data_IF_400785753344
#
_entry.id   IF_400785753344
#
_cell.length_a   1.000
_cell.length_b   1.000
_cell.length_c   1.000
_cell.angle_alpha   90.00
_cell.angle_beta   90.00
_cell.angle_gamma   90.00
#
_symmetry.space_group_name_H-M   'P 1'
#
loop_
_entity.id
_entity.type
_entity.pdbx_description
1 polymer ?
#
# COMPACT_ATOMS: atom_id res chain seq x y z
N UNK A 1 66.59 9.39 18.94
CA UNK A 1 66.65 11.01 18.98
C UNK A 1 65.24 11.35 18.03
N UNK A 2 64.22 11.59 18.95
CA UNK A 2 62.83 12.37 19.22
C UNK A 2 62.84 12.84 17.00
N UNK A 3 61.68 13.15 16.51
CA UNK A 3 60.23 13.91 17.07
C UNK A 3 59.13 13.73 16.04
N UNK A 4 57.98 12.68 15.97
CA UNK A 4 56.93 13.47 16.06
C UNK A 4 55.87 12.69 15.18
N UNK A 5 54.58 12.42 15.46
CA UNK A 5 52.85 12.73 15.82
C UNK A 5 52.45 13.55 14.24
N UNK A 6 51.85 12.91 13.32
CA UNK A 6 50.39 12.70 14.20
C UNK A 6 49.63 11.81 13.03
N UNK A 7 49.06 10.99 13.49
CA UNK A 7 47.94 9.63 12.77
C UNK A 7 46.22 10.44 13.09
N UNK A 8 46.05 10.46 12.34
CA UNK A 8 44.29 10.79 12.88
C UNK A 8 43.97 9.72 12.39
N UNK A 9 43.33 8.74 13.23
CA UNK A 9 42.47 7.31 12.93
C UNK A 9 41.18 8.17 13.55
N UNK A 10 40.20 8.88 12.53
CA UNK A 10 38.64 8.66 12.85
C UNK A 10 37.97 7.14 14.01
N UNK A 11 38.76 7.10 15.16
CA UNK A 11 37.68 6.24 16.08
C UNK A 11 36.39 6.44 15.87
N UNK A 12 35.47 5.92 15.16
CA UNK A 12 34.00 5.77 15.08
C UNK A 12 33.80 5.19 17.17
N UNK A 13 33.25 6.33 17.81
CA UNK A 13 32.77 6.08 19.11
C UNK A 13 31.26 5.19 18.79
N UNK A 14 30.96 4.14 18.65
CA UNK A 14 29.92 3.63 19.33
C UNK A 14 29.82 4.02 20.57
N UNK A 15 29.20 4.04 21.32
CA UNK A 15 28.63 4.44 22.75
C UNK A 15 27.82 3.37 23.20
N UNK A 16 28.99 2.14 24.22
CA UNK A 16 28.50 0.99 24.76
C UNK A 16 26.98 1.55 25.43
N UNK A 17 25.66 0.38 25.11
CA UNK A 17 24.79 0.41 25.66
C UNK A 17 24.95 -0.02 27.17
N UNK A 18 24.26 0.45 28.07
CA UNK A 18 23.74 0.11 29.60
C UNK A 18 22.51 -0.85 29.44
N UNK A 19 22.54 -1.92 29.50
CA UNK A 19 21.66 -2.59 29.74
C UNK A 19 20.70 -2.17 31.17
N UNK A 20 19.19 -1.76 30.67
CA UNK A 20 18.25 -1.22 31.96
C UNK A 20 17.89 0.23 32.17
N UNK A 21 17.32 0.27 31.27
CA UNK A 21 16.53 1.78 31.34
C UNK A 21 15.70 2.31 30.27
N UNK A 22 13.98 2.32 30.26
CA UNK A 22 13.19 2.10 29.30
C UNK A 22 13.63 3.99 28.57
N UNK A 23 13.80 4.44 27.62
CA UNK A 23 14.45 5.31 27.17
C UNK A 23 12.86 6.20 26.62
N UNK A 24 12.06 6.86 27.19
CA UNK A 24 10.90 7.55 26.83
C UNK A 24 11.57 7.91 25.19
N UNK A 25 10.54 7.96 24.10
CA UNK A 25 10.26 8.30 22.41
C UNK A 25 10.62 9.84 22.87
N UNK A 26 11.64 10.17 22.06
CA UNK A 26 11.88 11.55 21.68
C UNK A 26 10.60 12.54 21.37
N UNK A 27 9.10 11.80 21.06
CA UNK A 27 7.80 12.56 20.77
C UNK A 27 7.88 13.09 22.34
N UNK A 28 8.05 13.31 23.39
CA UNK A 28 7.67 13.60 25.03
C UNK A 28 8.88 14.03 25.61
N UNK A 29 9.23 15.43 25.30
CA UNK A 29 10.50 16.41 25.79
C UNK A 29 10.08 16.48 27.06
N UNK A 30 11.31 16.44 27.82
CA UNK A 30 11.23 16.41 29.37
C UNK A 30 10.40 15.64 30.29
N UNK A 31 10.20 14.48 29.66
CA UNK A 31 10.01 13.52 30.51
C UNK A 31 10.97 12.49 31.48
N UNK A 32 10.85 12.49 32.44
CA UNK A 32 11.75 11.65 33.20
C UNK A 32 11.43 10.13 33.48
N UNK A 33 10.20 9.79 33.62
CA UNK A 33 9.88 7.81 32.83
C UNK A 33 8.82 8.03 32.32
N UNK A 34 8.40 6.97 31.76
CA UNK A 34 7.45 6.48 31.06
C UNK A 34 6.88 5.44 31.09
N UNK A 35 5.05 5.33 31.11
CA UNK A 35 4.75 4.10 31.30
C UNK A 35 4.80 3.89 29.89
N UNK A 36 4.97 3.89 28.92
CA UNK A 36 4.91 3.38 27.25
C UNK A 36 6.11 4.16 26.63
N UNK A 37 6.40 3.72 25.22
CA UNK A 37 7.12 4.63 24.20
C UNK A 37 6.60 5.87 24.18
N UNK A 38 4.87 6.64 24.48
CA UNK A 38 4.35 7.98 23.87
C UNK A 38 4.05 8.50 25.54
N UNK A 39 3.63 7.38 26.59
CA UNK A 39 2.75 7.98 27.42
C UNK A 39 3.73 8.09 28.62
N UNK A 40 3.93 9.86 29.09
CA UNK A 40 4.73 9.88 30.29
C UNK A 40 4.03 9.80 31.83
N UNK A 41 4.79 9.50 32.49
CA UNK A 41 4.31 9.22 33.87
C UNK A 41 4.44 10.18 34.52
N UNK A 42 6.07 10.69 34.72
CA UNK A 42 6.34 11.77 35.48
C UNK A 42 7.76 12.65 34.42
N UNK A 43 7.42 13.86 34.90
CA UNK A 43 8.28 15.00 34.29
C UNK A 43 10.00 15.15 35.25
N UNK A 44 10.68 15.52 34.47
CA UNK A 44 11.83 16.28 35.08
C UNK A 44 11.54 17.32 35.92
N UNK A 45 12.54 17.30 36.52
CA UNK A 45 12.28 18.65 37.84
C UNK A 45 12.45 19.84 37.12
N UNK A 46 11.14 21.03 37.61
CA UNK A 46 10.51 22.13 36.98
C UNK A 46 10.42 22.10 35.92
N UNK A 47 9.63 20.78 35.71
CA UNK A 47 8.47 20.47 34.52
C UNK A 47 7.25 19.95 35.62
N UNK A 48 6.00 20.19 35.11
CA UNK A 48 4.52 20.00 35.29
C UNK A 48 4.21 19.04 34.50
N UNK A 49 3.25 18.06 34.83
CA UNK A 49 2.61 17.22 33.75
C UNK A 49 0.91 17.84 33.21
N UNK A 50 1.19 17.88 32.42
CA UNK A 50 -0.25 18.09 32.03
C UNK A 50 -0.67 16.90 30.90
N UNK A 51 -2.08 16.60 31.72
CA UNK A 51 -2.50 15.04 31.20
C UNK A 51 -3.32 15.62 30.27
N UNK A 52 -3.21 15.19 28.83
CA UNK A 52 -4.77 15.61 28.07
C UNK A 52 -4.99 14.57 27.30
N UNK A 53 -5.97 14.83 26.45
CA UNK A 53 -6.62 13.25 25.70
C UNK A 53 -5.62 12.76 24.73
N UNK A 54 -4.50 14.19 24.08
CA UNK A 54 -3.87 13.72 23.33
C UNK A 54 -2.41 13.02 23.69
N UNK A 55 -2.28 13.14 25.12
CA UNK A 55 -0.82 12.34 25.92
C UNK A 55 -0.72 13.19 26.92
N UNK A 56 -0.74 12.93 28.28
CA UNK A 56 0.61 13.42 29.39
C UNK A 56 1.96 14.19 28.40
N UNK A 57 1.82 15.72 28.89
CA UNK A 57 3.03 16.45 28.31
C UNK A 57 4.12 16.86 29.60
N UNK A 58 4.51 17.50 29.28
CA UNK A 58 5.42 17.79 30.73
C UNK A 58 5.66 19.27 29.74
N UNK A 59 4.86 20.28 30.45
CA UNK A 59 5.09 21.72 30.38
C UNK A 59 6.15 22.66 31.35
N UNK A 60 6.43 23.62 31.23
CA UNK A 60 7.25 24.41 32.09
C UNK A 60 6.23 25.63 32.71
N UNK A 61 5.16 26.10 32.86
CA UNK A 61 3.91 26.55 33.77
C UNK A 61 2.70 25.74 33.21
N UNK A 62 1.56 25.86 33.87
CA UNK A 62 -0.08 25.56 33.77
C UNK A 62 -0.47 26.71 32.41
N UNK A 63 -1.44 26.18 31.63
CA UNK A 63 -1.54 27.10 31.14
C UNK A 63 -3.09 27.70 31.78
N UNK A 64 -3.69 29.02 31.62
CA UNK A 64 -4.26 29.94 33.08
C UNK A 64 -5.24 29.50 33.85
N UNK A 65 -6.46 28.95 33.08
CA UNK A 65 -7.21 27.88 33.93
C UNK A 65 -6.94 26.79 35.08
N UNK A 66 -5.37 26.44 35.08
CA UNK A 66 -5.53 25.24 35.59
C UNK A 66 -4.39 25.73 36.60
N UNK A 67 -4.08 25.16 37.96
CA UNK A 67 -3.19 25.52 38.96
C UNK A 67 -2.42 24.11 39.41
N UNK A 68 -1.00 24.70 39.89
CA UNK A 68 -0.55 23.46 40.18
C UNK A 68 -0.57 22.84 41.50
N UNK A 69 -0.71 21.73 41.36
CA UNK A 69 -0.76 20.67 42.73
C UNK A 69 0.27 19.50 42.55
N UNK A 70 0.29 19.17 43.63
CA UNK A 70 1.73 17.92 43.91
C UNK A 70 0.73 16.70 44.34
N UNK A 71 1.07 15.70 43.54
CA UNK A 71 0.46 14.47 43.65
C UNK A 71 1.35 13.20 44.29
N UNK A 72 0.86 11.98 44.97
CA UNK A 72 1.99 11.07 44.90
C UNK A 72 2.90 10.24 43.95
N UNK A 73 1.79 10.09 42.97
CA UNK A 73 2.27 9.42 41.66
C UNK A 73 3.18 10.15 40.65
N UNK A 74 2.65 11.17 40.28
CA UNK A 74 3.42 11.84 38.99
C UNK A 74 3.86 13.14 39.28
N UNK A 75 3.94 13.38 40.70
CA UNK A 75 4.77 14.81 40.81
C UNK A 75 3.67 15.85 40.61
N UNK A 76 4.53 17.37 40.17
CA UNK A 76 3.38 18.33 40.26
C UNK A 76 2.61 17.98 38.79
N UNK A 77 1.46 18.18 38.87
CA UNK A 77 0.52 18.13 37.42
C UNK A 77 -0.14 19.66 37.55
N UNK A 78 -0.69 19.98 36.33
CA UNK A 78 -1.94 21.40 36.16
C UNK A 78 -3.16 20.47 36.28
N UNK A 79 -4.32 21.20 37.37
CA UNK A 79 -5.48 21.07 37.34
C UNK A 79 -6.54 22.03 37.29
N UNK A 80 -7.44 21.53 36.34
CA UNK A 80 -8.51 22.70 36.20
C UNK A 80 -9.37 23.27 37.56
N UNK A 81 -9.40 24.57 37.82
CA UNK A 81 -10.45 24.74 38.90
C UNK A 81 -11.86 24.57 38.39
N UNK A 82 -12.26 24.66 37.31
CA UNK A 82 -13.77 24.31 36.73
C UNK A 82 -14.21 22.86 36.79
N UNK A 83 -14.94 22.46 37.34
CA UNK A 83 -15.37 20.89 37.17
C UNK A 83 -16.23 20.64 35.87
N UNK A 84 -16.39 19.63 35.84
CA UNK A 84 -16.41 18.60 34.35
C UNK A 84 -18.16 18.56 34.45
N UNK A 85 -18.95 19.41 34.39
CA UNK A 85 -20.61 19.24 34.62
C UNK A 85 -21.53 18.14 33.78
N UNK A 86 -20.38 17.73 32.43
CA UNK A 86 -21.64 16.99 31.60
C UNK A 86 -21.04 15.77 31.98
N UNK A 87 -19.44 14.98 32.25
CA UNK A 87 -19.22 13.94 32.46
C UNK A 87 -18.91 13.16 33.94
N UNK A 88 -19.43 12.33 34.30
CA UNK A 88 -20.07 11.73 35.82
C UNK A 88 -18.16 11.33 35.94
N UNK A 89 -18.01 11.53 36.93
CA UNK A 89 -16.90 10.96 37.56
C UNK A 89 -15.54 11.91 36.66
N UNK A 90 -15.58 12.52 35.91
CA UNK A 90 -14.51 13.58 35.33
C UNK A 90 -14.13 14.60 35.90
N UNK A 91 -12.81 14.83 36.88
CA UNK A 91 -11.95 15.44 37.07
C UNK A 91 -11.22 16.56 36.47
N UNK A 92 -11.24 16.62 35.43
CA UNK A 92 -10.61 17.78 34.37
C UNK A 92 -11.01 17.13 32.96
N UNK A 93 -11.40 18.13 32.08
CA UNK A 93 -12.14 18.35 30.68
C UNK A 93 -11.64 19.36 30.34
N UNK A 94 -11.48 19.21 28.72
CA UNK A 94 -10.98 20.23 28.07
C UNK A 94 -12.11 21.36 27.56
N UNK A 95 -11.95 22.54 28.38
CA UNK A 95 -12.73 23.75 28.12
C UNK A 95 -13.60 24.09 27.10
N UNK A 96 -13.07 23.49 25.43
CA UNK A 96 -13.47 24.18 24.70
C UNK A 96 -14.43 22.93 24.19
N UNK A 97 -14.61 22.04 24.57
CA UNK A 97 -15.22 20.64 24.64
C UNK A 97 -15.92 20.05 25.98
N UNK A 98 -17.08 20.33 26.28
CA UNK A 98 -17.42 19.73 27.58
C UNK A 98 -17.85 18.71 27.41
N UNK A 99 -17.82 17.67 26.39
CA UNK A 99 -17.47 16.46 26.59
C UNK A 99 -16.68 15.44 25.89
N UNK A 100 -15.95 16.27 26.18
CA UNK A 100 -13.85 15.16 26.52
C UNK A 100 -13.63 15.42 28.03
N UNK A 101 -13.42 14.19 28.40
CA UNK A 101 -12.78 14.07 29.68
C UNK A 101 -11.16 13.62 29.43
N UNK A 102 -10.57 14.72 29.94
CA UNK A 102 -9.05 14.23 30.10
C UNK A 102 -8.84 13.52 31.20
N UNK A 103 -9.32 13.60 32.21
CA UNK A 103 -9.06 12.49 33.86
C UNK A 103 -10.14 12.48 34.51
N UNK A 104 -10.10 11.15 34.77
CA UNK A 104 -11.27 10.73 35.97
C UNK A 104 -10.92 11.39 37.28
N UNK A 105 -12.02 11.34 38.29
CA UNK A 105 -11.81 11.15 39.81
C UNK A 105 -10.80 9.96 40.26
N UNK A 106 -10.47 10.22 41.10
CA UNK A 106 -9.45 9.35 41.88
C UNK A 106 -10.32 7.75 42.12
N UNK A 107 -9.45 6.57 41.87
CA UNK A 107 -10.28 5.61 41.96
C UNK A 107 -11.16 5.58 40.40
N UNK A 108 -11.29 5.80 39.34
CA UNK A 108 -11.78 5.99 38.25
C UNK A 108 -11.01 5.95 36.99
N UNK A 109 -11.01 5.31 36.06
CA UNK A 109 -9.97 4.89 34.75
C UNK A 109 -10.98 5.35 33.28
N UNK A 110 -10.28 6.06 32.51
CA UNK A 110 -10.87 6.67 31.33
C UNK A 110 -10.28 5.80 30.47
N UNK A 111 -11.42 5.24 30.12
CA UNK A 111 -11.73 4.51 28.69
C UNK A 111 -12.44 5.08 27.44
N UNK A 112 -11.60 5.62 26.53
CA UNK A 112 -12.35 5.34 25.42
C UNK A 112 -12.19 4.04 24.46
N UNK A 113 -13.61 3.61 24.04
CA UNK A 113 -13.56 2.11 22.96
C UNK A 113 -12.48 2.46 21.70
N UNK A 114 -13.14 3.67 20.74
CA UNK A 114 -12.20 3.64 19.83
C UNK A 114 -12.15 4.99 19.37
N UNK A 115 -11.74 5.75 18.28
CA UNK A 115 -11.21 6.73 17.91
C UNK A 115 -12.60 7.47 17.83
N UNK A 116 -12.79 8.51 18.37
CA UNK A 116 -14.15 9.51 18.03
C UNK A 116 -15.26 8.81 19.01
N UNK A 117 -14.97 8.06 20.11
CA UNK A 117 -16.18 7.57 20.57
C UNK A 117 -16.00 8.09 22.11
N UNK A 118 -17.64 8.01 22.48
CA UNK A 118 -17.26 8.79 24.06
C UNK A 118 -16.18 8.31 24.89
N UNK A 119 -15.98 9.25 25.98
CA UNK A 119 -15.16 9.40 26.95
C UNK A 119 -16.16 8.78 28.01
N UNK A 120 -15.65 7.44 28.99
CA UNK A 120 -16.26 7.44 30.51
C UNK A 120 -15.35 7.12 31.53
N UNK A 121 -15.35 7.70 32.54
CA UNK A 121 -14.74 7.00 33.89
C UNK A 121 -15.66 5.98 34.54
N UNK A 122 -14.40 4.76 34.44
CA UNK A 122 -15.49 3.07 34.61
C UNK A 122 -14.34 3.06 35.63
N UNK A 123 -14.60 2.29 36.41
CA UNK A 123 -14.04 2.00 38.32
C UNK A 123 -13.15 0.74 38.23
N UNK A 124 -13.21 -0.05 36.68
CA UNK A 124 -12.40 -1.33 36.45
C UNK A 124 -12.72 -1.24 34.61
N UNK A 125 -11.49 -1.84 34.48
CA UNK A 125 -11.56 -1.77 33.01
C UNK A 125 -12.21 -3.11 32.50
N UNK A 126 -13.04 -2.85 30.88
CA UNK A 126 -14.01 -4.17 30.77
C UNK A 126 -13.20 -4.76 30.41
N UNK A 127 -13.85 -6.19 29.40
CA UNK A 127 -13.61 -7.34 28.85
C UNK A 127 -12.63 -6.52 27.66
N UNK A 128 -11.08 -6.94 26.95
CA UNK A 128 -10.04 -6.84 26.05
C UNK A 128 -9.53 -5.11 26.70
N UNK A 129 -9.87 -4.50 28.12
CA UNK A 129 -9.14 -3.33 28.18
C UNK A 129 -8.34 -4.06 29.29
N UNK A 130 -6.99 -3.24 29.62
CA UNK A 130 -6.32 -3.72 30.93
C UNK A 130 -5.94 -2.18 31.65
N UNK A 131 -5.95 -2.39 32.63
CA UNK A 131 -5.36 -0.92 33.48
C UNK A 131 -4.17 -0.71 33.08
N UNK A 132 -3.77 1.07 32.73
CA UNK A 132 -2.66 1.13 32.06
C UNK A 132 -2.54 2.91 32.88
N UNK A 133 -1.91 2.86 34.10
CA UNK A 133 -2.00 4.27 34.93
C UNK A 133 -3.11 4.36 35.19
N UNK A 134 -3.62 5.57 34.56
CA UNK A 134 -5.29 6.53 35.02
C UNK A 134 -6.34 6.12 33.88
N UNK A 135 -5.50 5.17 33.18
CA UNK A 135 -6.49 4.73 31.73
C UNK A 135 -6.87 3.12 31.36
N UNK A 136 -7.75 3.10 31.11
CA UNK A 136 -7.83 1.90 29.99
C UNK A 136 -7.24 1.79 28.83
N UNK A 137 -6.55 0.43 28.77
CA UNK A 137 -5.81 0.29 27.34
C UNK A 137 -6.27 -1.18 26.71
N UNK A 138 -7.04 -1.09 25.62
CA UNK A 138 -6.87 -2.12 24.67
C UNK A 138 -6.05 -3.03 24.85
N UNK A 139 -5.80 -4.80 25.25
CA UNK A 139 -4.77 -5.61 25.79
C UNK A 139 -3.99 -6.05 24.57
N UNK A 140 -4.73 -5.70 23.60
CA UNK A 140 -3.91 -6.09 22.27
C UNK A 140 -2.51 -4.82 22.06
N UNK A 141 -2.77 -3.69 22.70
CA UNK A 141 -2.01 -2.52 21.87
C UNK A 141 -0.97 -2.81 23.05
N UNK A 142 0.38 -1.90 22.24
CA UNK A 142 2.01 -2.04 23.49
C UNK A 142 1.45 -0.34 23.98
N UNK A 143 0.88 0.24 23.22
CA UNK A 143 0.12 2.32 23.93
C UNK A 143 -1.44 2.62 23.52
N UNK A 144 -1.51 3.23 24.34
CA UNK A 144 -2.31 3.94 25.17
C UNK A 144 -3.05 4.33 23.69
N UNK A 145 -2.38 4.98 22.17
CA UNK A 145 -3.28 5.23 21.44
C UNK A 145 -3.05 4.25 20.23
N UNK A 146 -2.82 3.08 20.89
CA UNK A 146 -3.02 1.28 19.90
C UNK A 146 -1.69 1.94 18.71
N UNK A 147 -0.67 3.07 18.83
CA UNK A 147 0.54 2.86 17.39
C UNK A 147 1.33 1.58 17.49
N UNK A 148 1.35 0.82 18.13
CA UNK A 148 2.13 -0.21 18.82
C UNK A 148 1.22 -1.31 18.66
N UNK A 149 1.33 -2.55 18.37
CA UNK A 149 0.31 -3.85 18.80
C UNK A 149 1.24 -4.67 19.29
N UNK A 150 0.86 -5.85 20.36
CA UNK A 150 1.70 -6.73 20.98
C UNK A 150 2.37 -7.63 20.82
N UNK A 151 3.09 -8.96 20.00
CA UNK A 151 3.27 -9.80 19.51
C UNK A 151 2.13 -10.61 19.43
N UNK A 152 2.10 -11.15 18.21
CA UNK A 152 0.61 -11.72 17.58
C UNK A 152 -0.36 -10.82 17.54
N UNK A 153 -0.63 -9.75 16.55
CA UNK A 153 -1.33 -8.89 16.41
C UNK A 153 -0.50 -7.55 15.60
N UNK A 154 -1.25 -6.99 14.33
CA UNK A 154 -1.28 -6.61 13.45
C UNK A 154 -2.31 -5.16 12.99
N UNK A 155 -1.36 -4.19 13.12
CA UNK A 155 -1.95 -3.11 12.42
C UNK A 155 -2.80 -3.07 11.31
N UNK A 156 -3.98 -2.48 11.46
CA UNK A 156 -4.73 -2.26 10.54
C UNK A 156 -4.42 -1.78 9.36
N UNK A 157 -2.97 -0.61 9.10
CA UNK A 157 -3.11 -0.06 8.11
C UNK A 157 -1.70 0.70 8.91
N UNK A 158 -0.77 0.94 7.87
CA UNK A 158 0.73 1.62 8.44
C UNK A 158 0.52 2.77 8.92
N UNK A 159 0.79 2.99 10.20
CA UNK A 159 0.82 3.99 11.08
C UNK A 159 -1.27 4.28 11.61
N UNK A 160 -1.85 2.85 11.72
CA UNK A 160 -3.21 2.97 12.17
C UNK A 160 -3.18 2.97 13.90
N UNK A 161 -4.26 2.92 14.77
CA UNK A 161 -4.59 3.02 15.74
C UNK A 161 -5.86 2.27 15.75
N UNK A 162 -5.54 0.06 15.30
CA UNK A 162 -6.19 -0.27 15.66
C UNK A 162 -5.29 -1.50 15.21
N UNK A 163 -5.29 -2.49 16.34
CA UNK A 163 -4.39 -3.96 16.39
C UNK A 163 -5.59 -5.07 16.18
N UNK A 164 -5.46 -5.89 14.85
CA UNK A 164 -6.21 -6.73 14.48
C UNK A 164 -5.63 -7.94 14.59
N UNK A 165 -6.49 -9.26 14.82
CA UNK A 165 -5.49 -10.92 15.00
C UNK A 165 -5.05 -10.99 14.10
N UNK A 166 -5.66 -10.47 12.70
CA UNK A 166 -5.11 -11.08 11.03
C UNK A 166 -5.46 -9.95 10.13
N UNK A 167 -5.38 -9.89 9.15
CA UNK A 167 -5.35 -9.02 8.54
C UNK A 167 -6.59 -9.21 7.37
N UNK A 168 -7.93 -8.50 7.04
CA UNK A 168 -8.65 -8.68 6.38
C UNK A 168 -9.21 -9.40 5.05
N UNK A 169 -9.58 -10.12 4.37
CA UNK A 169 -9.46 -9.97 3.09
C UNK A 169 -9.48 -8.92 2.08
N UNK A 170 -8.24 -9.43 0.94
CA UNK A 170 -7.44 -8.32 0.28
C UNK A 170 -6.74 -7.34 0.63
N UNK A 171 -6.46 -7.89 1.99
CA UNK A 171 -5.12 -7.57 2.44
C UNK A 171 -3.88 -8.31 2.89
N UNK A 172 -2.57 -8.29 3.12
CA UNK A 172 -1.63 -9.17 3.63
C UNK A 172 -1.14 -8.81 4.62
N UNK A 173 -0.32 -9.32 5.47
CA UNK A 173 0.81 -8.63 6.94
C UNK A 173 1.58 -8.29 6.12
N UNK A 174 2.60 -7.38 6.20
CA UNK A 174 3.43 -6.50 5.85
C UNK A 174 4.49 -6.25 7.36
N UNK A 175 5.66 -6.22 7.92
CA UNK A 175 6.52 -6.12 8.82
C UNK A 175 7.14 -4.42 8.47
N UNK A 176 7.01 -3.39 9.06
CA UNK A 176 7.63 -2.33 8.85
C UNK A 176 9.03 -2.27 9.19
N UNK A 177 10.66 -2.05 8.37
CA UNK A 177 11.32 -2.36 8.93
C UNK A 177 12.36 -1.62 9.40
N UNK A 178 11.65 -0.60 10.17
CA UNK A 178 12.29 0.61 10.62
C UNK A 178 11.36 0.43 12.26
N UNK A 179 10.33 -0.10 12.54
CA UNK A 179 9.83 -0.06 13.87
C UNK A 179 9.56 -1.84 14.35
N UNK A 180 9.66 -2.88 13.20
CA UNK A 180 9.00 -4.12 13.18
C UNK A 180 7.83 -4.32 13.33
N UNK A 181 7.11 -3.68 13.45
CA UNK A 181 5.70 -3.21 13.68
C UNK A 181 4.76 -3.94 12.39
N UNK A 182 4.12 -4.84 12.33
CA UNK A 182 3.44 -5.71 11.66
C UNK A 182 2.32 -4.97 11.37
N UNK A 183 1.77 -4.44 9.78
CA UNK A 183 0.44 -3.98 9.68
C UNK A 183 -0.20 -4.62 8.25
N UNK A 184 -1.44 -4.40 7.88
CA UNK A 184 -2.15 -4.74 6.77
C UNK A 184 -1.56 -3.97 5.66
N UNK A 185 -1.17 -4.53 4.58
CA UNK A 185 -1.08 -3.67 3.30
C UNK A 185 -1.73 -4.21 2.14
N UNK A 186 -2.26 -3.26 1.34
CA UNK A 186 -3.33 -4.06 0.09
C UNK A 186 -2.40 -5.18 -0.95
N UNK A 187 -3.65 -5.74 -1.16
CA UNK A 187 -3.51 -6.97 -1.53
C UNK A 187 -3.94 -6.27 -3.44
N UNK A 188 -2.65 -6.84 -4.29
CA UNK A 188 -3.11 -6.05 -6.31
C UNK A 188 -4.93 -6.25 -6.45
N UNK A 189 -5.81 -5.13 -7.03
CA UNK A 189 -6.64 -4.97 -7.35
C UNK A 189 -7.39 -6.59 -7.79
N UNK A 190 -8.57 -6.86 -7.73
CA UNK A 190 -9.42 -8.29 -7.51
C UNK A 190 -8.86 -9.37 -6.67
N UNK A 191 -8.14 -8.95 -5.97
CA UNK A 191 -7.73 -10.10 -4.67
C UNK A 191 -8.17 -10.01 -3.69
N UNK A 192 -8.47 -10.96 -3.35
CA UNK A 192 -8.97 -11.75 -2.01
C UNK A 192 -7.79 -11.87 -1.10
N UNK A 193 -6.88 -12.60 -1.50
CA UNK A 193 -5.72 -13.15 -0.99
C UNK A 193 -4.12 -13.67 -1.38
N UNK A 194 -3.67 -13.09 -0.96
CA UNK A 194 -1.94 -12.41 -1.44
C UNK A 194 -1.03 -12.72 -0.13
N UNK A 195 0.31 -13.09 -0.60
CA UNK A 195 1.21 -12.96 0.31
C UNK A 195 2.27 -11.92 0.01
N UNK A 196 1.89 -11.05 -1.12
CA UNK A 196 2.96 -9.39 -1.21
C UNK A 196 1.99 -8.60 -2.11
N UNK A 197 1.83 -7.66 -2.51
CA UNK A 197 1.22 -6.34 -3.09
C UNK A 197 1.55 -6.77 -4.74
N UNK A 198 2.33 -8.22 -4.85
CA UNK A 198 2.43 -8.44 -6.95
C UNK A 198 1.75 -9.28 -7.34
N UNK A 199 1.44 -10.41 -6.27
CA UNK A 199 1.57 -12.07 -6.59
C UNK A 199 -0.30 -12.02 -5.21
N UNK A 200 -1.35 -12.44 -6.49
CA UNK A 200 -2.46 -12.81 -6.03
C UNK A 200 -2.84 -14.36 -5.87
N UNK A 201 -2.96 -14.91 -4.67
CA UNK A 201 -3.25 -16.35 -4.37
C UNK A 201 -4.82 -16.94 -4.47
N UNK A 202 -5.76 -15.51 -4.63
CA UNK A 202 -6.74 -15.98 -4.47
C UNK A 202 -7.87 -14.83 -5.32
N UNK A 203 -8.50 -14.60 -6.40
CA UNK A 203 -8.95 -13.97 -6.62
C UNK A 203 -10.34 -13.39 -6.40
N UNK A 204 -10.92 -12.21 -6.51
CA UNK A 204 -12.46 -11.93 -6.51
C UNK A 204 -13.53 -12.86 -7.37
N UNK A 205 -14.68 -12.92 -6.88
CA UNK A 205 -15.42 -13.51 -7.66
C UNK A 205 -15.50 -13.03 -9.11
N UNK A 206 -16.03 -13.71 -10.04
CA UNK A 206 -15.59 -13.57 -11.44
C UNK A 206 -14.31 -12.70 -12.33
N UNK A 207 -13.49 -12.83 -11.84
CA UNK A 207 -12.13 -13.08 -12.16
C UNK A 207 -11.32 -14.41 -12.20
N UNK A 208 -10.62 -14.00 -13.14
CA UNK A 208 -9.88 -15.44 -13.30
C UNK A 208 -8.16 -15.25 -12.91
N UNK A 209 -7.93 -16.13 -11.85
CA UNK A 209 -6.17 -16.43 -11.81
C UNK A 209 -5.03 -16.42 -13.04
N UNK A 210 -4.40 -15.95 -12.83
CA UNK A 210 -3.46 -15.45 -14.18
C UNK A 210 -1.99 -15.30 -13.70
N UNK A 211 -1.60 -16.88 -13.94
CA UNK A 211 0.21 -17.17 -13.37
C UNK A 211 1.00 -17.00 -14.75
N UNK A 212 1.55 -15.55 -14.58
CA UNK A 212 2.55 -14.73 -15.18
C UNK A 212 3.44 -15.04 -14.42
N UNK A 213 4.41 -13.67 -15.06
CA UNK A 213 5.69 -13.22 -14.43
C UNK A 213 5.27 -12.92 -12.37
N UNK A 214 3.81 -12.35 -12.68
CA UNK A 214 3.48 -12.12 -11.11
C UNK A 214 1.96 -12.58 -11.29
N UNK A 215 1.27 -13.16 -10.31
CA UNK A 215 -0.36 -13.62 -10.25
C UNK A 215 -0.92 -12.47 -10.04
N UNK A 216 -1.97 -12.57 -11.13
CA UNK A 216 -3.22 -11.30 -11.24
C UNK A 216 -4.26 -11.75 -11.33
N UNK A 217 -5.31 -10.95 -11.15
CA UNK A 217 -6.60 -11.59 -11.60
C UNK A 217 -6.98 -10.44 -12.87
N UNK A 218 -7.78 -11.68 -13.72
CA UNK A 218 -8.12 -11.31 -14.88
C UNK A 218 -9.77 -11.15 -14.67
N UNK A 219 -10.57 -10.28 -15.66
CA UNK A 219 -11.98 -10.43 -15.94
C UNK A 219 -12.09 -11.66 -17.26
N UNK A 220 -10.76 -11.48 -17.95
CA UNK A 220 -10.78 -12.66 -19.19
C UNK A 220 -9.37 -12.99 -19.15
N UNK A 221 -9.28 -14.60 -19.58
CA UNK A 221 -8.39 -15.15 -19.77
C UNK A 221 -7.21 -14.62 -21.48
N UNK A 222 -6.11 -14.45 -21.16
CA UNK A 222 -5.62 -13.57 -22.01
C UNK A 222 -5.16 -14.97 -23.11
N UNK A 223 -4.88 -14.25 -24.62
CA UNK A 223 -4.64 -15.31 -25.58
C UNK A 223 -3.51 -16.02 -25.83
N UNK A 224 -3.92 -17.53 -25.91
CA UNK A 224 -3.03 -18.15 -25.56
C UNK A 224 -3.56 -19.34 -24.10
N UNK A 225 -4.72 -18.70 -23.20
CA UNK A 225 -5.75 -19.37 -22.38
C UNK A 225 -6.60 -19.10 -22.12
N UNK A 226 -7.35 -20.56 -21.59
CA UNK A 226 -8.38 -20.98 -21.61
C UNK A 226 -9.12 -20.96 -20.05
N UNK A 227 -10.19 -20.43 -19.66
CA UNK A 227 -10.78 -20.37 -18.41
C UNK A 227 -11.01 -21.72 -17.59
N UNK A 228 -10.75 -21.91 -16.94
CA UNK A 228 -10.81 -23.43 -15.88
C UNK A 228 -11.68 -22.92 -14.66
N UNK A 229 -12.32 -23.75 -14.60
CA UNK A 229 -13.29 -23.80 -13.05
C UNK A 229 -13.02 -24.96 -12.61
N UNK A 230 -12.31 -26.02 -12.91
CA UNK A 230 -12.28 -27.41 -12.47
C UNK A 230 -11.76 -27.62 -11.35
N UNK A 231 -10.79 -26.38 -10.72
CA UNK A 231 -9.52 -26.69 -9.22
C UNK A 231 -10.25 -25.99 -8.01
N UNK A 232 -10.04 -26.34 -7.25
CA UNK A 232 -10.30 -26.10 -5.43
C UNK A 232 -9.88 -25.05 -5.47
N UNK A 233 -9.36 -24.39 -6.11
CA UNK A 233 -8.26 -22.80 -6.18
C UNK A 233 -9.21 -21.50 -6.40
N UNK A 234 -10.25 -21.94 -7.53
CA UNK A 234 -11.51 -21.25 -8.16
C UNK A 234 -11.12 -21.23 -9.46
N UNK A 235 -11.48 -19.71 -10.03
CA UNK A 235 -11.39 -19.57 -11.18
C UNK A 235 -9.72 -19.18 -12.31
N UNK A 236 -9.50 -20.22 -12.52
CA UNK A 236 -8.02 -20.25 -13.30
C UNK A 236 -7.83 -19.75 -15.06
N UNK A 237 -7.21 -19.22 -15.16
CA UNK A 237 -6.47 -19.32 -16.56
C UNK A 237 -5.49 -20.19 -17.19
N UNK A 238 -5.83 -21.07 -17.39
CA UNK A 238 -4.74 -22.63 -17.69
C UNK A 238 -4.59 -22.39 -19.25
N UNK A 239 -3.61 -23.19 -19.97
CA UNK A 239 -2.69 -22.79 -20.72
C UNK A 239 -3.87 -23.61 -22.10
N UNK A 240 -4.03 -23.06 -23.09
CA UNK A 240 -5.13 -23.45 -23.95
C UNK A 240 -4.11 -24.98 -24.56
N UNK A 241 -4.64 -26.07 -24.50
CA UNK A 241 -4.02 -27.16 -25.54
C UNK A 241 -4.60 -27.67 -26.38
N UNK A 242 -5.57 -27.14 -26.78
CA UNK A 242 -5.96 -27.41 -28.08
C UNK A 242 -4.71 -27.62 -29.61
N UNK A 243 -4.41 -28.76 -30.24
CA UNK A 243 -3.94 -28.97 -31.60
C UNK A 243 -2.44 -28.84 -30.80
N UNK A 244 -1.94 -28.75 -29.37
CA UNK A 244 -0.41 -29.36 -28.98
C UNK A 244 -0.39 -30.79 -29.54
N UNK A 245 0.67 -31.30 -29.72
CA UNK A 245 0.85 -32.41 -29.96
C UNK A 245 1.43 -32.92 -28.91
N UNK A 246 2.43 -32.31 -28.09
CA UNK A 246 3.14 -32.12 -26.98
C UNK A 246 2.65 -31.25 -25.35
N UNK A 247 2.94 -31.76 -24.78
CA UNK A 247 2.18 -30.56 -23.18
C UNK A 247 3.30 -29.55 -23.16
N UNK A 248 4.24 -29.38 -24.10
CA UNK A 248 4.56 -27.76 -24.22
C UNK A 248 4.70 -27.25 -25.02
N UNK A 249 3.50 -27.52 -26.08
CA UNK A 249 2.85 -26.96 -27.18
C UNK A 249 4.06 -26.22 -28.11
N UNK A 250 4.98 -27.11 -28.17
CA UNK A 250 6.41 -26.80 -28.77
C UNK A 250 6.35 -27.48 -30.40
N UNK A 251 5.03 -28.52 -30.28
CA UNK A 251 4.74 -29.29 -31.67
C UNK A 251 3.25 -28.79 -31.49
N UNK A 252 2.66 -28.61 -32.93
CA UNK A 252 1.57 -28.32 -33.18
C UNK A 252 0.82 -29.38 -34.20
N UNK A 253 -0.42 -29.17 -34.45
CA UNK A 253 -0.83 -30.83 -35.35
C UNK A 253 -0.69 -29.75 -36.97
N UNK A 254 -0.98 -30.88 -37.87
CA UNK A 254 -0.60 -30.09 -38.99
C UNK A 254 -1.82 -29.17 -39.22
N UNK A 255 -1.57 -27.99 -40.21
CA UNK A 255 -2.51 -26.79 -40.32
C UNK A 255 -2.27 -25.91 -39.85
N UNK A 256 -1.97 -26.04 -38.10
CA UNK A 256 -2.09 -25.52 -37.38
C UNK A 256 -0.39 -24.19 -36.89
N UNK A 257 -0.88 -23.77 -36.56
CA UNK A 257 0.05 -22.30 -35.81
C UNK A 257 0.65 -22.41 -34.43
N UNK A 258 2.36 -22.30 -35.24
CA UNK A 258 2.90 -22.48 -33.59
C UNK A 258 3.37 -21.08 -33.28
N UNK A 259 2.70 -20.03 -32.01
CA UNK A 259 3.15 -18.95 -31.53
C UNK A 259 3.84 -18.80 -30.30
N UNK A 260 5.05 -18.28 -29.64
CA UNK A 260 5.14 -17.77 -28.60
C UNK A 260 4.87 -16.65 -27.52
N UNK A 261 3.65 -16.86 -27.01
CA UNK A 261 3.39 -15.73 -25.98
C UNK A 261 4.07 -15.55 -24.80
N UNK A 262 4.85 -14.71 -23.76
CA UNK A 262 5.28 -14.37 -22.79
C UNK A 262 6.16 -15.83 -22.28
N UNK A 263 6.95 -16.59 -23.39
CA UNK A 263 8.07 -17.66 -23.31
C UNK A 263 7.64 -18.62 -23.44
N UNK A 264 6.17 -19.03 -23.53
CA UNK A 264 5.46 -19.91 -23.47
C UNK A 264 5.29 -20.64 -24.83
N UNK A 265 5.15 -21.66 -25.31
CA UNK A 265 4.27 -21.80 -26.99
C UNK A 265 3.20 -22.48 -26.74
N UNK A 266 2.21 -21.86 -27.51
CA UNK A 266 1.19 -22.15 -28.07
C UNK A 266 0.69 -22.77 -29.33
N UNK A 267 -0.15 -23.33 -29.79
CA UNK A 267 -0.92 -23.73 -31.18
C UNK A 267 -2.37 -23.35 -30.90
N UNK A 268 -2.86 -22.38 -33.10
CA UNK A 268 -3.75 -21.97 -32.92
C UNK A 268 -3.93 -22.49 -34.27
N UNK A 269 -5.68 -22.15 -34.91
CA UNK A 269 -5.88 -22.57 -35.98
C UNK A 269 -5.19 -21.26 -36.93
N UNK A 270 -5.78 -19.59 -36.01
CA UNK A 270 -5.45 -18.75 -36.28
C UNK A 270 -4.26 -17.81 -36.07
N UNK A 271 -3.86 -17.43 -36.36
CA UNK A 271 -2.54 -15.83 -35.65
C UNK A 271 -3.55 -15.08 -35.16
N UNK A 272 -3.43 -15.05 -33.85
CA UNK A 272 -4.14 -14.14 -33.16
C UNK A 272 -3.35 -12.46 -33.52
N UNK A 273 -4.73 -11.27 -33.14
CA UNK A 273 -4.27 -9.68 -33.80
C UNK A 273 -2.92 -9.62 -32.73
N UNK A 274 -2.35 -8.77 -34.04
CA UNK A 274 -0.88 -8.35 -34.08
C UNK A 274 -0.06 -8.90 -34.48
N UNK A 275 -0.09 -10.31 -34.94
CA UNK A 275 0.51 -11.81 -35.69
C UNK A 275 0.11 -11.83 -36.93
N UNK A 276 0.85 -12.23 -37.95
CA UNK A 276 0.22 -12.85 -39.35
C UNK A 276 1.23 -14.23 -39.50
N UNK A 277 0.41 -15.07 -40.48
CA UNK A 277 0.79 -16.75 -40.72
C UNK A 277 2.07 -16.63 -42.01
N UNK A 278 3.02 -17.05 -41.14
CA UNK A 278 4.17 -17.89 -42.16
C UNK A 278 3.95 -19.13 -42.07
N UNK A 279 3.90 -19.59 -43.52
CA UNK A 279 4.05 -20.42 -44.02
C UNK A 279 5.23 -21.58 -44.83
N UNK A 280 5.79 -22.39 -44.79
CA UNK A 280 6.59 -22.72 -45.06
C UNK A 280 6.84 -23.92 -45.55
N UNK A 281 7.37 -24.53 -46.88
CA UNK A 281 7.60 -25.99 -46.85
C UNK A 281 8.18 -26.63 -47.02
N UNK A 282 7.49 -27.79 -45.77
CA UNK A 282 8.79 -28.74 -45.23
C UNK A 282 8.87 -28.51 -43.54
N UNK A 283 7.95 -27.06 -43.16
CA UNK A 283 8.98 -26.35 -42.16
C UNK A 283 7.27 -25.87 -41.19
N UNK A 284 7.30 -26.49 -39.84
CA UNK A 284 5.71 -25.90 -39.10
C UNK A 284 5.54 -24.47 -39.26
N UNK A 285 4.12 -24.53 -39.73
CA UNK A 285 3.82 -22.62 -39.87
C UNK A 285 3.54 -21.98 -38.04
N UNK A 286 3.89 -20.78 -38.37
CA UNK A 286 4.34 -19.90 -37.35
C UNK A 286 3.48 -18.76 -37.50
N UNK A 287 3.52 -18.27 -36.83
CA UNK A 287 2.68 -16.59 -35.87
C UNK A 287 4.01 -15.41 -36.16
N UNK A 288 4.39 -15.01 -37.12
CA UNK A 288 5.24 -14.10 -36.97
C UNK A 288 4.44 -12.57 -36.45
N UNK A 289 5.19 -11.71 -36.11
CA UNK A 289 4.54 -10.42 -35.31
C UNK A 289 4.67 -9.31 -36.12
N UNK A 290 3.51 -8.29 -36.14
CA UNK A 290 3.24 -7.21 -36.86
C UNK A 290 3.96 -6.17 -36.66
N UNK A 291 4.25 -5.37 -37.16
CA UNK A 291 4.91 -4.07 -37.53
C UNK A 291 4.33 -3.73 -36.08
N UNK A 292 5.25 -2.59 -35.77
CA UNK A 292 5.05 -2.13 -34.11
C UNK A 292 3.87 -1.50 -34.35
N UNK A 293 2.76 -0.68 -33.25
CA UNK A 293 1.78 -0.58 -33.36
C UNK A 293 0.34 -0.44 -34.53
N UNK A 294 0.91 -1.90 -35.00
CA UNK A 294 -0.29 -2.74 -35.88
C UNK A 294 -0.88 -3.52 -35.14
N UNK A 295 -1.98 -3.59 -35.48
CA UNK A 295 -3.34 -4.23 -34.81
C UNK A 295 -3.18 -5.20 -36.04
N UNK A 296 -3.56 -5.55 -37.73
CA UNK A 296 -3.34 -6.45 -38.67
C UNK A 296 -2.57 -6.43 -39.56
N UNK A 297 -1.81 -7.22 -40.05
CA UNK A 297 -0.98 -6.45 -40.92
C UNK A 297 -0.55 -7.71 -42.02
N UNK A 298 -0.09 -7.65 -43.30
CA UNK A 298 0.26 -9.19 -44.53
C UNK A 298 1.51 -9.49 -44.14
N UNK A 299 2.32 -8.70 -43.57
CA UNK A 299 4.33 -9.37 -42.95
C UNK A 299 4.39 -8.44 -42.23
N UNK A 300 5.87 -8.79 -41.64
CA UNK A 300 6.69 -8.02 -40.67
C UNK A 300 6.69 -6.33 -41.04
N UNK A 301 6.54 -5.75 -42.49
CA UNK A 301 6.30 -4.48 -42.75
C UNK A 301 5.16 -3.85 -43.08
N UNK A 302 4.46 -4.62 -43.65
CA UNK A 302 2.80 -4.30 -44.15
C UNK A 302 1.66 -4.02 -43.30
N UNK A 303 1.49 -2.99 -42.58
CA UNK A 303 0.77 -2.76 -41.86
C UNK A 303 -0.81 -2.63 -42.65
N UNK A 304 -1.73 -3.35 -42.07
CA UNK A 304 -3.26 -3.39 -42.76
C UNK A 304 -3.79 -2.23 -41.59
N UNK A 305 -3.74 -2.64 -40.49
CA UNK A 305 -4.84 -1.71 -39.54
C UNK A 305 -3.43 -1.06 -38.59
N UNK A 306 -4.37 -0.28 -38.09
CA UNK A 306 -3.34 0.73 -36.92
C UNK A 306 -4.28 -0.07 -35.14
N UNK A 307 -3.18 -0.14 -34.55
CA UNK A 307 -4.49 -0.55 -32.83
C UNK A 307 -5.17 1.44 -32.91
N UNK A 308 -6.10 0.75 -32.21
CA UNK A 308 -6.92 2.03 -31.75
C UNK A 308 -6.87 2.96 -31.13
N UNK A 309 -6.94 4.52 -31.49
CA UNK A 309 -6.36 5.27 -30.76
C UNK A 309 -4.91 5.99 -31.59
N UNK A 310 -4.32 5.35 -32.12
CA UNK A 310 -3.44 6.08 -32.66
C UNK A 310 -3.80 6.65 -34.50
N UNK A 311 -2.99 7.43 -34.57
CA UNK A 311 -2.70 8.34 -36.12
C UNK A 311 -2.14 7.26 -37.05
N UNK A 312 -3.06 7.09 -38.23
CA UNK A 312 -2.50 6.27 -39.53
C UNK A 312 -1.63 7.37 -40.47
N UNK A 313 -0.64 7.10 -40.43
CA UNK A 313 0.10 7.30 -41.59
C UNK A 313 0.42 7.04 -42.92
N UNK A 314 0.37 7.32 -43.99
CA UNK A 314 0.88 6.82 -45.37
C UNK A 314 1.81 7.40 -46.12
N UNK A 315 2.83 6.69 -46.48
CA UNK A 315 3.91 7.06 -46.83
C UNK A 315 4.15 6.49 -48.11
N UNK A 316 4.46 6.51 -49.07
CA UNK A 316 4.76 5.89 -50.65
C UNK A 316 4.04 4.63 -50.70
N UNK A 317 2.47 4.59 -50.53
CA UNK A 317 1.92 3.43 -50.49
C UNK A 317 1.98 2.57 -48.70
N UNK A 318 2.89 2.66 -47.88
CA UNK A 318 2.70 1.87 -46.81
C UNK A 318 2.27 3.02 -45.89
N UNK A 319 1.45 2.21 -44.91
CA UNK A 319 0.81 2.44 -43.19
C UNK A 319 1.74 1.79 -42.38
N UNK A 320 1.64 3.61 -41.93
CA UNK A 320 2.23 4.02 -40.51
C UNK A 320 1.84 4.09 -39.27
N UNK A 321 1.73 3.18 -38.00
CA UNK A 321 0.74 3.59 -36.94
C UNK A 321 1.54 4.28 -35.60
N UNK A 322 0.91 5.78 -35.88
CA UNK A 322 1.91 6.77 -35.09
C UNK A 322 1.62 6.91 -33.54
N UNK A 323 1.51 7.44 -32.48
CA UNK A 323 1.25 8.17 -31.80
C UNK A 323 0.79 9.91 -31.84
N UNK A 324 1.57 10.18 -32.06
CA UNK A 324 1.66 11.77 -32.84
C UNK A 324 2.64 12.11 -34.53
N UNK A 325 1.55 13.26 -35.48
CA UNK A 325 2.11 13.09 -36.77
C UNK A 325 3.42 13.72 -36.42
N UNK A 326 4.11 13.30 -37.32
CA UNK A 326 6.21 13.69 -37.66
C UNK A 326 6.07 15.23 -38.14
N UNK A 327 7.13 15.72 -38.16
CA UNK A 327 7.00 17.34 -38.71
C UNK A 327 6.47 16.83 -40.22
N UNK A 328 6.15 18.04 -40.23
CA UNK A 328 5.39 18.24 -42.31
C UNK A 328 3.97 17.43 -42.32
N UNK A 329 3.20 16.96 -41.08
CA UNK A 329 1.81 16.33 -41.25
C UNK A 329 0.94 17.17 -39.63
N UNK A 330 -0.08 16.95 -40.34
CA UNK A 330 -0.91 17.99 -39.43
C UNK A 330 -1.69 16.56 -38.76
N UNK A 331 -2.26 16.51 -37.47
CA UNK A 331 -3.17 15.85 -36.66
C UNK A 331 -4.78 16.06 -37.59
N UNK A 332 -5.37 15.00 -37.83
CA UNK A 332 -6.76 15.13 -38.44
C UNK A 332 -7.40 13.80 -37.62
N UNK A 333 -8.72 14.42 -37.65
CA UNK A 333 -9.81 12.91 -36.88
C UNK A 333 -11.48 13.32 -37.67
N UNK A 334 -11.66 12.70 -38.09
CA UNK A 334 -12.75 12.45 -39.07
C UNK A 334 -14.13 11.89 -38.14
N UNK A 335 -15.62 12.38 -38.88
CA UNK A 335 -16.37 12.68 -37.95
C UNK A 335 -16.85 10.54 -37.06
N UNK A 336 -15.68 10.07 -37.39
CA UNK A 336 -16.22 8.37 -36.87
C UNK A 336 -14.64 7.91 -35.43
N UNK A 337 -14.14 9.33 -35.46
CA UNK A 337 -13.07 9.80 -34.48
C UNK A 337 -11.81 8.60 -35.22
N UNK A 338 -11.89 8.81 -36.24
CA UNK A 338 -10.66 7.97 -36.99
C UNK A 338 -9.22 8.80 -36.92
N UNK A 339 -8.51 8.96 -36.40
CA UNK A 339 -7.24 9.71 -36.43
C UNK A 339 -6.10 9.72 -37.24
N UNK A 340 -5.60 10.12 -37.99
CA UNK A 340 -4.52 10.30 -40.08
C UNK A 340 -3.86 11.54 -39.32
N UNK A 341 -2.58 11.38 -39.95
CA UNK A 341 -1.72 12.54 -40.58
C UNK A 341 -1.67 12.83 -41.90
N UNK A 342 -2.37 13.59 -42.01
CA UNK A 342 -2.16 14.58 -43.48
C UNK A 342 -1.21 15.35 -43.53
N UNK A 343 -0.45 15.30 -44.71
CA UNK A 343 0.71 16.15 -45.23
C UNK A 343 0.42 17.74 -45.14
N UNK A 344 1.27 18.42 -44.45
CA UNK A 344 1.15 20.10 -44.43
C UNK A 344 1.47 20.31 -46.07
N UNK A 345 -0.40 20.74 -46.29
CA UNK A 345 0.12 21.41 -47.50
C UNK A 345 0.53 23.24 -47.94
N UNK A 346 1.11 23.77 -48.49
CA UNK A 346 1.48 25.07 -48.38
C UNK A 346 0.38 26.36 -48.32
N UNK A 347 -0.06 26.91 -47.17
CA UNK A 347 -0.30 27.53 -46.96
C UNK A 347 -0.39 28.02 -45.07
N UNK A 348 -0.44 26.66 -44.59
CA UNK A 348 -0.17 26.44 -42.91
C UNK A 348 1.02 26.84 -42.16
N UNK A 349 1.79 26.53 -43.24
CA UNK A 349 3.70 27.08 -42.86
C UNK A 349 3.80 28.00 -42.15
N UNK A 350 2.89 28.77 -42.18
CA UNK A 350 3.48 30.32 -41.58
C UNK A 350 2.52 30.52 -40.08
N UNK A 351 1.80 29.56 -39.58
CA UNK A 351 1.17 29.78 -38.35
C UNK A 351 1.96 28.93 -37.06
N UNK A 352 2.81 28.24 -36.85
CA UNK A 352 3.60 27.41 -35.94
C UNK A 352 4.70 28.33 -35.61
#
# INVERSE_FOLDING_TARGET
MEVGADRDSRKTYLPSLPLSGKVCSGSNPHCATCLDHRTCQRCQESFLLLESYWGAHCVASCPGNFTEIETNDNGLVCRSSKGCSRIPKCSQCEETFDDICDKCDDGFLLLQRETGAEIQCVASCPAGFVKHGTRCRADMCEDFFCSRCKGGWVLQYKGGTKCLSNCPSGFYTREDVFSGQSYCDMCRANCTSCQDSYNCDVCEDNFFLFNGVFSKCVQHCPVGYLADNSQSSGNVCKIDKHGCLVESCSRCQEGWYRIRIRKTYHCRQECPTGHFGIERAGKPNLCGRCPYNCQECLNHRDCQQCKTGLYKLVRDGTLYCVWHCPQGYLPQVDDKEQKSCVKATGDLLGRL
#
